data_IF_718201064382
#
_entry.id   IF_718201064382
#
_cell.length_a   1.000
_cell.length_b   1.000
_cell.length_c   1.000
_cell.angle_alpha   90.00
_cell.angle_beta   90.00
_cell.angle_gamma   90.00
#
_symmetry.space_group_name_H-M   'P 1'
#
loop_
_entity.id
_entity.type
_entity.pdbx_description
1 polymer ?
#
# COMPACT_ATOMS: atom_id res chain seq x y z
N UNK A 1 -6.31 -12.32 11.21
CA UNK A 1 -6.46 -12.87 9.82
C UNK A 1 -7.17 -13.89 9.16
N UNK A 2 -8.14 -14.36 9.97
CA UNK A 2 -9.06 -15.59 9.46
C UNK A 2 -10.28 -15.89 9.02
N UNK A 3 -10.71 -14.74 8.72
CA UNK A 3 -12.30 -14.24 7.98
C UNK A 3 -11.91 -15.23 6.22
N UNK A 4 -10.97 -14.49 6.08
CA UNK A 4 -10.82 -14.41 4.22
C UNK A 4 -9.99 -16.01 4.02
N UNK A 5 -9.56 -15.86 4.51
CA UNK A 5 -8.79 -17.59 4.67
C UNK A 5 -9.90 -18.81 4.78
N UNK A 6 -11.18 -18.53 5.79
CA UNK A 6 -12.12 -19.02 6.47
C UNK A 6 -13.22 -19.79 4.91
N UNK A 7 -13.37 -18.13 4.38
CA UNK A 7 -14.15 -18.05 3.11
C UNK A 7 -13.70 -18.32 1.32
N UNK A 8 -12.47 -18.09 1.61
CA UNK A 8 -11.65 -18.04 0.51
C UNK A 8 -10.64 -18.51 0.53
N UNK A 9 -10.23 -19.91 0.85
CA UNK A 9 -8.83 -20.49 1.41
C UNK A 9 -8.06 -20.79 -0.04
N UNK A 10 -8.38 -21.19 -0.98
CA UNK A 10 -7.06 -20.57 -2.35
C UNK A 10 -6.86 -19.23 -2.61
N UNK A 11 -7.39 -18.21 -1.62
CA UNK A 11 -7.30 -16.69 -1.99
C UNK A 11 -5.45 -16.01 -2.00
N UNK A 12 -4.89 -15.95 -2.46
CA UNK A 12 -3.82 -14.93 -1.84
C UNK A 12 -3.90 -13.76 -1.31
N UNK A 13 -3.71 -13.68 0.03
CA UNK A 13 -3.59 -12.19 0.67
C UNK A 13 -2.76 -11.44 0.68
N UNK A 14 -2.39 -10.34 0.32
CA UNK A 14 -1.56 -9.28 -0.54
C UNK A 14 -1.88 -7.90 0.44
N UNK A 15 -0.88 -7.42 0.77
CA UNK A 15 -0.65 -6.18 1.13
C UNK A 15 -0.94 -4.43 0.07
N UNK A 16 -1.47 -3.70 0.34
CA UNK A 16 -1.98 -2.47 -0.75
C UNK A 16 -0.57 -2.05 -0.19
N UNK A 17 0.27 -1.84 -1.44
CA UNK A 17 1.60 -0.89 -1.37
C UNK A 17 1.57 0.60 -0.87
N UNK A 18 0.25 0.88 -1.17
CA UNK A 18 0.11 2.32 -0.64
C UNK A 18 0.16 2.70 0.06
N UNK A 19 -0.82 1.85 1.30
CA UNK A 19 -0.66 1.66 2.78
C UNK A 19 0.57 1.16 3.28
N UNK A 20 1.66 0.92 2.13
CA UNK A 20 2.88 0.93 3.04
C UNK A 20 3.43 2.00 2.96
N UNK A 21 3.44 2.76 1.71
CA UNK A 21 3.89 3.92 1.74
C UNK A 21 3.52 4.83 2.99
N UNK A 22 1.55 4.79 2.86
CA UNK A 22 0.92 5.67 4.41
C UNK A 22 1.81 5.47 5.36
N UNK A 23 1.72 4.36 5.83
CA UNK A 23 2.23 3.73 7.04
C UNK A 23 3.94 3.78 7.26
N UNK A 24 4.76 4.32 6.31
CA UNK A 24 5.94 5.13 6.28
C UNK A 24 6.22 6.59 6.67
N UNK A 25 5.09 7.40 5.75
CA UNK A 25 5.01 8.56 5.83
C UNK A 25 4.37 8.71 7.40
N UNK A 26 3.05 8.57 7.91
CA UNK A 26 2.88 9.05 9.23
C UNK A 26 3.83 8.53 10.29
N UNK A 27 4.58 7.56 10.00
CA UNK A 27 6.01 7.32 11.18
C UNK A 27 6.55 8.59 11.64
N UNK A 28 6.90 8.98 10.06
CA UNK A 28 7.71 9.98 9.57
C UNK A 28 7.33 11.60 10.17
N UNK A 29 5.80 11.23 10.12
CA UNK A 29 5.08 12.80 10.73
C UNK A 29 5.04 12.54 11.98
N UNK A 30 4.56 11.32 13.03
CA UNK A 30 4.58 10.80 14.54
C UNK A 30 5.95 11.01 15.08
N UNK A 31 7.38 10.94 14.32
CA UNK A 31 8.32 11.44 14.99
C UNK A 31 9.20 12.83 15.17
N UNK A 32 8.00 13.77 13.90
CA UNK A 32 8.82 15.16 13.99
C UNK A 32 9.31 15.26 12.93
N UNK A 33 9.64 14.66 12.35
CA UNK A 33 10.43 14.61 10.65
C UNK A 33 9.80 15.39 9.75
N UNK A 34 9.04 15.81 9.67
CA UNK A 34 7.74 16.13 8.15
C UNK A 34 8.63 17.31 7.49
N UNK A 35 9.19 18.32 8.57
CA UNK A 35 9.54 19.46 8.34
C UNK A 35 11.22 19.27 7.45
N UNK A 36 11.68 18.54 8.10
CA UNK A 36 13.35 18.19 7.30
C UNK A 36 12.71 16.95 6.28
N UNK A 37 11.63 16.04 6.07
CA UNK A 37 11.25 15.23 5.18
C UNK A 37 10.84 15.99 3.74
N UNK A 38 10.34 17.00 4.25
CA UNK A 38 9.80 18.12 3.17
C UNK A 38 10.63 19.26 2.57
N UNK A 39 11.99 19.30 3.36
CA UNK A 39 12.78 20.51 2.69
C UNK A 39 14.33 19.94 2.27
N UNK A 40 14.33 18.75 2.71
CA UNK A 40 15.87 17.66 2.66
C UNK A 40 15.32 16.49 1.64
N UNK A 41 15.77 16.73 0.54
CA UNK A 41 15.71 15.59 -1.05
C UNK A 41 16.55 14.29 -0.37
N UNK A 42 17.58 14.13 0.39
CA UNK A 42 18.44 12.78 0.43
C UNK A 42 17.69 12.21 1.49
N UNK A 43 16.65 13.22 2.74
CA UNK A 43 16.23 12.47 3.61
C UNK A 43 15.00 11.63 3.02
N UNK A 44 14.48 12.39 1.88
CA UNK A 44 13.16 12.56 1.68
C UNK A 44 13.40 11.08 0.57
N UNK A 45 14.65 10.85 -0.36
CA UNK A 45 14.84 9.30 -1.06
C UNK A 45 14.92 8.52 -0.05
N UNK A 46 15.67 8.89 0.94
CA UNK A 46 16.12 7.63 1.96
C UNK A 46 14.99 6.90 3.07
N UNK A 47 14.10 7.84 3.47
CA UNK A 47 12.47 7.33 3.62
C UNK A 47 12.07 7.00 2.37
N UNK A 48 12.11 7.08 1.23
CA UNK A 48 11.61 6.20 0.25
C UNK A 48 11.73 5.24 -0.10
N UNK A 49 13.18 4.75 0.04
CA UNK A 49 13.80 3.68 -0.23
C UNK A 49 12.84 2.37 1.11
N UNK A 50 12.64 2.67 1.90
CA UNK A 50 12.26 2.03 3.04
C UNK A 50 10.96 1.37 2.54
N UNK A 51 9.82 2.37 1.60
CA UNK A 51 9.17 1.39 0.99
C UNK A 51 9.35 1.27 -0.26
N UNK A 52 9.98 1.64 -0.78
CA UNK A 52 11.10 0.66 -2.17
C UNK A 52 11.44 -1.24 -1.65
N UNK A 53 11.24 -0.97 -0.40
CA UNK A 53 11.58 -2.79 0.30
C UNK A 53 11.00 -3.24 -0.31
N UNK A 54 9.53 -3.13 -0.56
CA UNK A 54 8.37 -3.81 -1.47
C UNK A 54 8.93 -4.51 -2.50
N UNK A 55 9.60 -4.36 -3.35
CA UNK A 55 10.35 -4.58 -4.95
C UNK A 55 11.97 -5.32 -4.52
N UNK A 56 12.37 -5.82 -3.16
CA UNK A 56 13.60 -6.49 -3.40
C UNK A 56 12.70 -7.93 -3.26
N UNK A 57 13.67 -8.89 -4.07
CA UNK A 57 13.25 -10.53 -3.67
C UNK A 57 13.33 -10.41 -1.97
N UNK A 58 12.07 -11.78 -2.40
CA UNK A 58 12.18 -12.14 -0.57
C UNK A 58 12.78 -12.10 0.13
N UNK A 59 13.88 -13.50 -0.61
CA UNK A 59 14.93 -13.73 0.12
C UNK A 59 16.39 -13.01 0.94
N UNK A 60 16.11 -11.65 0.29
CA UNK A 60 17.46 -10.43 -0.14
C UNK A 60 16.77 -9.61 0.85
N UNK A 61 15.74 -9.61 1.36
CA UNK A 61 15.16 -8.45 1.91
C UNK A 61 15.46 -8.16 3.48
N UNK A 62 15.97 -9.38 4.13
CA UNK A 62 16.96 -8.83 5.63
C UNK A 62 18.38 -8.37 4.96
N UNK A 63 18.70 -8.87 4.22
CA UNK A 63 20.09 -8.14 4.01
C UNK A 63 20.02 -6.81 3.35
N UNK A 64 19.11 -6.71 2.39
CA UNK A 64 19.00 -5.47 1.90
C UNK A 64 18.45 -4.40 2.16
N UNK A 65 17.94 -4.74 3.73
CA UNK A 65 17.46 -4.14 4.66
C UNK A 65 18.16 -3.31 5.64
N UNK A 66 19.68 -4.18 5.35
CA UNK A 66 20.80 -4.47 6.57
C UNK A 66 21.66 -2.97 5.99
N UNK A 67 21.68 -3.45 4.80
CA UNK A 67 22.54 -2.56 4.07
C UNK A 67 22.23 -0.95 3.73
N UNK A 68 20.39 -0.65 3.14
CA UNK A 68 19.79 0.51 3.52
C UNK A 68 20.14 1.05 5.08
N UNK A 69 19.74 0.72 6.09
CA UNK A 69 19.94 1.12 7.09
C UNK A 69 21.78 1.54 7.51
N UNK A 70 22.73 0.72 7.03
CA UNK A 70 23.49 1.47 7.15
C UNK A 70 24.28 2.94 6.24
N UNK A 71 23.69 2.72 4.88
CA UNK A 71 23.43 3.82 4.42
C UNK A 71 22.32 5.36 4.49
N UNK A 72 21.66 5.06 5.00
CA UNK A 72 20.71 5.80 5.68
C UNK A 72 21.44 7.34 5.69
N UNK A 73 20.94 8.35 5.86
CA UNK A 73 21.40 9.90 6.33
C UNK A 73 21.36 9.88 7.76
N UNK A 74 22.43 10.73 8.36
CA UNK A 74 22.18 10.61 9.74
C UNK A 74 21.21 11.87 10.10
N UNK A 75 19.99 11.31 10.76
CA UNK A 75 19.42 11.75 11.46
C UNK A 75 18.56 11.52 12.97
N UNK A 76 18.42 12.49 13.55
CA UNK A 76 18.36 12.17 15.05
C UNK A 76 17.14 11.24 15.91
N UNK A 77 16.64 11.22 14.60
CA UNK A 77 15.00 10.02 14.66
C UNK A 77 14.69 8.53 13.53
N UNK A 78 16.22 8.73 12.71
CA UNK A 78 16.50 7.92 11.75
C UNK A 78 16.64 6.06 12.17
N UNK A 79 17.00 6.55 13.75
CA UNK A 79 17.03 4.96 14.28
C UNK A 79 15.66 4.51 14.55
N UNK A 80 14.81 5.50 15.03
CA UNK A 80 13.48 5.07 15.38
C UNK A 80 12.77 4.56 14.66
N UNK A 81 12.76 5.48 13.22
CA UNK A 81 12.22 4.92 12.29
C UNK A 81 12.68 4.01 11.41
N UNK A 82 13.72 3.16 11.22
CA UNK A 82 14.27 2.40 10.98
C UNK A 82 13.87 0.82 11.82
N UNK A 83 14.15 0.85 13.03
CA UNK A 83 13.77 0.55 14.34
C UNK A 83 11.67 -0.29 14.16
N UNK A 84 11.57 0.58 13.86
CA UNK A 84 10.15 0.91 13.50
C UNK A 84 9.48 -0.22 12.54
N UNK A 85 10.38 0.37 11.23
CA UNK A 85 9.85 -0.36 9.99
C UNK A 85 10.50 -1.97 10.64
N UNK A 86 11.79 -2.41 10.30
CA UNK A 86 12.37 -3.90 11.12
C UNK A 86 11.23 -4.22 11.75
N UNK A 87 11.19 -3.80 12.88
CA UNK A 87 10.02 -4.79 14.10
C UNK A 87 8.43 -4.58 13.26
N UNK A 88 8.08 -3.83 12.13
CA UNK A 88 6.51 -4.29 12.05
C UNK A 88 6.59 -5.13 10.75
N UNK A 89 7.17 -4.59 9.55
CA UNK A 89 7.66 -5.43 8.51
C UNK A 89 8.31 -6.48 8.13
N UNK A 90 10.52 -6.77 9.29
CA UNK A 90 10.81 -7.46 8.56
C UNK A 90 11.10 -8.34 9.68
N UNK A 91 11.42 -8.11 10.93
CA UNK A 91 12.33 -9.36 12.11
C UNK A 91 11.47 -9.23 13.05
N UNK A 92 10.29 -7.90 13.40
CA UNK A 92 9.48 -8.18 14.23
C UNK A 92 9.89 -7.85 15.68
N UNK A 93 9.89 -8.08 16.84
CA UNK A 93 9.82 -7.17 17.78
C UNK A 93 10.86 -8.39 18.60
N UNK A 94 12.26 -8.37 19.19
CA UNK A 94 13.04 -8.81 19.58
C UNK A 94 12.56 -9.36 21.17
N UNK A 95 12.41 -10.72 21.33
CA UNK A 95 11.75 -10.92 23.40
C UNK A 95 12.86 -11.51 23.56
N UNK A 96 13.24 -10.60 24.99
CA UNK A 96 14.03 -10.67 25.70
C UNK A 96 13.82 -12.22 26.83
N UNK A 97 15.40 -12.87 26.38
CA UNK A 97 15.44 -14.02 27.32
C UNK A 97 15.74 -15.27 26.35
N UNK A 98 15.95 -14.82 25.34
CA UNK A 98 16.07 -15.65 24.07
C UNK A 98 17.48 -15.41 23.22
N UNK A 99 18.33 -16.07 23.13
CA UNK A 99 19.55 -15.57 22.41
C UNK A 99 19.12 -15.23 20.30
N UNK A 100 18.01 -15.94 20.09
CA UNK A 100 18.18 -15.91 18.63
C UNK A 100 16.32 -15.65 18.10
N UNK A 101 15.49 -15.22 19.22
CA UNK A 101 14.29 -15.11 18.70
C UNK A 101 13.53 -13.91 18.61
N UNK A 102 13.20 -13.16 17.63
CA UNK A 102 12.25 -12.03 17.40
C UNK A 102 10.94 -12.81 17.17
N UNK A 103 10.11 -12.15 17.96
CA UNK A 103 8.04 -12.24 17.73
C UNK A 103 8.24 -12.09 16.24
N UNK A 104 7.74 -12.36 15.44
CA UNK A 104 6.65 -12.60 14.20
C UNK A 104 6.76 -11.01 13.90
N UNK A 105 7.40 -10.81 12.88
CA UNK A 105 6.80 -9.39 11.95
C UNK A 105 4.89 -9.20 12.28
N UNK A 106 4.45 -7.79 12.32
CA UNK A 106 3.10 -7.58 12.72
C UNK A 106 2.74 -7.97 11.21
N UNK A 107 3.51 -7.93 10.35
CA UNK A 107 2.94 -7.63 8.89
C UNK A 107 4.27 -9.05 8.46
N UNK A 108 4.12 -10.09 7.88
CA UNK A 108 4.68 -10.66 7.37
C UNK A 108 5.34 -10.04 6.07
N UNK A 109 6.91 -10.42 5.72
CA UNK A 109 6.89 -10.24 4.63
C UNK A 109 6.37 -10.55 2.69
N UNK A 110 6.22 -12.12 3.08
CA UNK A 110 5.15 -12.18 2.44
C UNK A 110 4.06 -11.50 1.70
N UNK A 111 3.24 -10.84 3.00
CA UNK A 111 1.95 -10.16 3.08
C UNK A 111 2.20 -9.19 1.35
N UNK A 112 3.43 -8.07 2.31
CA UNK A 112 3.34 -6.69 1.91
C UNK A 112 4.59 -6.63 0.60
N UNK A 113 5.28 -7.37 0.59
CA UNK A 113 6.07 -7.89 -0.64
C UNK A 113 5.55 -7.61 -1.82
N UNK A 114 6.23 -6.91 -3.22
CA UNK A 114 5.28 -6.81 -4.45
C UNK A 114 6.40 -7.09 -5.31
N UNK A 115 7.02 -7.78 -5.42
CA UNK A 115 8.12 -8.20 -6.34
C UNK A 115 7.66 -8.75 -7.29
N UNK A 116 7.14 -9.91 -7.05
CA UNK A 116 6.27 -10.88 -7.73
C UNK A 116 4.97 -9.76 -8.56
N UNK A 117 4.28 -9.33 -7.84
CA UNK A 117 3.06 -8.72 -8.77
C UNK A 117 3.68 -7.80 -9.86
N UNK A 118 4.60 -7.03 -9.18
CA UNK A 118 5.69 -5.72 -9.91
C UNK A 118 6.12 -6.39 -11.60
N UNK A 119 6.60 -7.75 -11.18
CA UNK A 119 7.16 -8.75 -12.53
C UNK A 119 5.64 -8.93 -13.52
N UNK A 120 4.75 -9.47 -12.86
CA UNK A 120 3.91 -10.23 -13.67
C UNK A 120 2.23 -8.66 -13.96
N UNK A 121 2.86 -7.34 -14.08
CA UNK A 121 2.28 -5.97 -13.99
C UNK A 121 0.88 -6.35 -13.41
N UNK A 122 0.68 -6.95 -12.16
CA UNK A 122 -0.52 -6.89 -11.54
C UNK A 122 -0.26 -5.52 -10.69
N UNK A 123 -1.59 -4.77 -10.74
CA UNK A 123 -1.48 -3.43 -9.95
C UNK A 123 -1.02 -3.56 -8.47
N UNK A 124 -0.33 -2.53 -8.11
CA UNK A 124 0.55 -2.03 -7.09
C UNK A 124 -0.25 -1.67 -6.09
N UNK A 125 -1.87 -0.93 -6.26
CA UNK A 125 -2.67 -0.65 -5.47
C UNK A 125 -4.10 -0.86 -6.00
N UNK A 126 -4.99 -0.71 -5.28
CA UNK A 126 -6.28 -0.97 -4.87
C UNK A 126 -7.00 0.55 -5.95
N UNK A 127 -6.47 1.19 -6.62
CA UNK A 127 -6.81 2.77 -7.16
C UNK A 127 -7.83 2.59 -8.28
N UNK A 128 -8.28 1.46 -8.45
CA UNK A 128 -9.36 1.02 -9.92
C UNK A 128 -10.10 1.28 -8.74
N UNK A 129 -10.15 -0.17 -7.86
CA UNK A 129 -11.05 -0.38 -6.65
C UNK A 129 -12.02 1.29 -6.07
N UNK A 130 -11.05 2.12 -5.80
CA UNK A 130 -11.02 2.88 -4.70
C UNK A 130 -11.30 3.84 -5.37
N UNK A 131 -11.72 3.90 -6.88
CA UNK A 131 -11.42 5.03 -7.77
C UNK A 131 -13.16 4.85 -7.94
N UNK A 132 -13.62 3.31 -8.36
CA UNK A 132 -14.58 2.95 -8.47
C UNK A 132 -15.39 3.50 -7.17
N UNK A 133 -15.02 3.14 -5.87
CA UNK A 133 -16.37 3.41 -4.80
C UNK A 133 -16.32 4.31 -4.57
N UNK A 134 -15.19 5.70 -5.40
CA UNK A 134 -15.27 6.97 -5.01
C UNK A 134 -16.23 7.80 -5.90
N UNK A 135 -16.46 6.86 -7.25
CA UNK A 135 -17.65 7.12 -8.55
C UNK A 135 -18.98 6.78 -7.82
N UNK A 136 -18.92 5.49 -7.33
CA UNK A 136 -20.35 5.17 -6.70
C UNK A 136 -20.86 5.78 -5.50
N UNK A 137 -20.35 6.11 -4.68
CA UNK A 137 -20.40 7.48 -3.99
C UNK A 137 -20.59 8.60 -4.15
N UNK A 138 -20.33 9.30 -5.07
CA UNK A 138 -20.91 10.31 -5.83
C UNK A 138 -21.72 10.26 -6.33
N UNK A 139 -22.66 9.36 -7.20
CA UNK A 139 -24.19 8.69 -7.45
C UNK A 139 -24.72 9.18 -6.48
N UNK A 140 -24.57 8.60 -5.11
CA UNK A 140 -25.48 8.49 -3.99
C UNK A 140 -25.52 10.23 -3.44
N UNK A 141 -24.82 11.21 -3.22
CA UNK A 141 -24.05 12.03 -2.75
C UNK A 141 -24.40 12.42 -1.22
N UNK A 142 -24.81 11.29 -0.29
CA UNK A 142 -24.91 11.06 1.17
C UNK A 142 -24.55 9.86 1.73
N UNK A 143 -24.03 9.93 3.13
CA UNK A 143 -24.03 9.31 3.69
C UNK A 143 -24.55 7.89 4.44
N UNK A 144 -25.38 7.38 4.11
CA UNK A 144 -26.63 7.30 4.55
C UNK A 144 -28.02 7.25 3.58
N UNK A 145 -27.71 6.88 2.66
CA UNK A 145 -29.24 6.57 1.43
C UNK A 145 -30.22 6.04 1.67
N UNK A 146 -31.66 6.00 1.63
CA UNK A 146 -32.51 5.77 1.98
C UNK A 146 -32.43 4.10 1.29
N UNK A 147 -33.46 3.01 1.19
CA UNK A 147 -33.44 2.18 -0.01
C UNK A 147 -33.68 2.63 -0.91
N UNK A 148 -34.51 3.04 -1.35
CA UNK A 148 -34.84 3.89 -3.11
C UNK A 148 -33.99 4.57 -3.03
N UNK A 149 -33.14 5.36 -2.56
CA UNK A 149 -32.30 6.07 -3.34
C UNK A 149 -30.69 5.22 -3.80
N UNK A 150 -30.48 4.38 -2.77
CA UNK A 150 -29.69 3.29 -3.38
C UNK A 150 -30.11 2.40 -4.71
N UNK A 151 -31.34 2.00 -4.48
CA UNK A 151 -31.72 1.39 -5.84
C UNK A 151 -31.33 2.30 -7.24
N UNK A 152 -31.81 3.37 -7.42
CA UNK A 152 -31.63 4.19 -8.20
C UNK A 152 -30.10 4.57 -8.05
N UNK A 153 -29.20 4.86 -7.45
CA UNK A 153 -27.32 5.07 -7.60
C UNK A 153 -27.43 3.78 -8.38
N UNK A 154 -27.75 2.63 -7.92
CA UNK A 154 -27.07 1.50 -8.28
C UNK A 154 -27.69 1.10 -9.56
N UNK A 155 -28.60 1.54 -10.44
CA UNK A 155 -28.85 1.14 -11.50
C UNK A 155 -28.42 2.79 -12.36
N UNK A 156 -28.13 3.90 -11.79
CA UNK A 156 -27.00 4.79 -12.68
C UNK A 156 -25.59 4.16 -12.55
N UNK A 157 -25.48 3.36 -11.85
CA UNK A 157 -24.13 2.78 -12.01
C UNK A 157 -23.89 1.78 -12.61
N UNK A 158 -24.59 0.97 -13.01
CA UNK A 158 -24.74 -0.34 -13.65
C UNK A 158 -24.71 0.31 -15.00
N UNK A 159 -26.12 1.43 -15.40
CA UNK A 159 -26.05 2.20 -16.97
C UNK A 159 -24.45 2.72 -17.43
N UNK A 160 -24.02 3.57 -16.67
CA UNK A 160 -22.35 3.87 -16.59
C UNK A 160 -21.39 2.45 -17.15
N UNK A 161 -21.36 1.72 -16.62
CA UNK A 161 -20.82 0.69 -16.67
C UNK A 161 -21.17 -0.10 -17.41
N UNK A 162 -22.17 -0.07 -18.00
CA UNK A 162 -22.23 -1.06 -19.56
C UNK A 162 -21.91 0.26 -20.55
N UNK A 163 -22.46 1.44 -20.67
CA UNK A 163 -21.52 2.05 -21.45
C UNK A 163 -20.21 2.31 -21.61
N UNK A 164 -19.31 2.40 -20.56
CA UNK A 164 -18.18 2.15 -20.81
C UNK A 164 -17.58 0.79 -21.03
N UNK A 165 -18.28 -0.49 -20.92
CA UNK A 165 -17.65 -1.41 -21.36
C UNK A 165 -17.85 -1.51 -22.76
N UNK A 166 -19.27 -1.14 -23.51
CA UNK A 166 -19.57 -1.41 -24.69
C UNK A 166 -18.72 -0.29 -25.62
N UNK A 167 -18.25 0.69 -25.54
CA UNK A 167 -17.39 1.63 -25.47
C UNK A 167 -16.11 1.03 -25.79
N UNK A 168 -15.39 0.53 -24.71
CA UNK A 168 -14.19 0.10 -24.81
C UNK A 168 -13.89 -1.38 -25.56
N UNK A 169 -15.23 -2.31 -26.04
CA UNK A 169 -15.39 -3.43 -26.50
C UNK A 169 -15.23 -2.98 -28.16
N UNK A 170 -15.99 -1.65 -28.54
CA UNK A 170 -15.80 -1.04 -29.67
C UNK A 170 -14.67 -0.22 -30.15
N UNK A 171 -13.58 -0.79 -28.95
CA UNK A 171 -12.47 0.34 -29.47
C UNK A 171 -12.49 1.44 -29.32
N UNK A 172 -12.88 2.07 -28.73
CA UNK A 172 -12.78 3.49 -28.22
C UNK A 172 -11.98 3.80 -26.69
N UNK A 173 -11.35 3.90 -27.01
CA UNK A 173 -10.15 4.73 -26.50
C UNK A 173 -10.86 5.80 -25.07
N UNK A 174 -10.77 5.45 -23.46
CA UNK A 174 -10.80 6.44 -22.65
C UNK A 174 -9.50 6.68 -21.99
N UNK A 175 -9.23 7.55 -22.23
CA UNK A 175 -7.71 8.02 -21.70
C UNK A 175 -8.34 8.57 -20.07
N UNK A 176 -7.19 8.02 -19.23
CA UNK A 176 -7.35 8.28 -17.94
C UNK A 176 -6.77 9.80 -18.01
N UNK A 177 -7.93 10.43 -16.59
CA UNK A 177 -6.95 11.45 -16.56
C UNK A 177 -5.81 11.47 -16.00
N UNK A 178 -4.60 12.41 -16.74
CA UNK A 178 -3.17 12.85 -16.44
C UNK A 178 -2.71 12.44 -15.19
N UNK A 179 -3.35 12.50 -13.52
CA UNK A 179 -3.60 12.28 -12.52
C UNK A 179 -3.08 11.11 -12.12
N UNK A 180 -3.59 9.96 -13.18
CA UNK A 180 -2.99 8.60 -12.99
C UNK A 180 -2.16 8.06 -14.02
N UNK A 181 -1.47 8.61 -14.49
CA UNK A 181 -0.96 7.73 -15.82
C UNK A 181 0.64 7.79 -15.04
N UNK A 182 0.96 8.35 -14.15
CA UNK A 182 2.64 8.19 -13.70
C UNK A 182 2.60 7.57 -12.86
N UNK A 183 1.47 6.58 -11.84
CA UNK A 183 1.58 5.94 -10.59
C UNK A 183 2.21 4.71 -10.68
#
# INVERSE_FOLDING_TARGET
MSSFHEAFASATISGCYFRLCQSVLRKVNELGMKVDYESNDDLRIAVRCLAAMAHVPLADVSEAFDLLAESMPRHKKMDELLSYFEHTYIRGRRVRGREENYAPALFPTHTWNKFESAKKGIARTNNAVEGSHCGLQSLFMCNHPTMWTLFEGLKKDSCKQKTIHLQTTSGVEHHSSQKYREL
#
